data_IF_355128931908
#
_entry.id   IF_355128931908
#
_cell.length_a   1.000
_cell.length_b   1.000
_cell.length_c   1.000
_cell.angle_alpha   90.00
_cell.angle_beta   90.00
_cell.angle_gamma   90.00
#
_symmetry.space_group_name_H-M   'P 1'
#
loop_
_entity.id
_entity.type
_entity.pdbx_description
1 polymer ?
#
# COMPACT_ATOMS: atom_id res chain seq x y z
N UNK A 1 -2.43 17.59 -10.15
CA UNK A 1 -1.79 17.54 -10.95
C UNK A 1 -0.40 17.29 -10.67
N UNK A 2 -0.01 17.84 -9.40
CA UNK A 2 1.53 18.11 -9.02
C UNK A 2 1.98 17.00 -7.79
N UNK A 3 0.76 16.03 -7.40
CA UNK A 3 1.30 15.39 -6.27
C UNK A 3 1.84 13.58 -6.59
N UNK A 4 1.68 13.40 -8.07
CA UNK A 4 2.38 12.15 -9.03
C UNK A 4 1.56 10.75 -8.34
N UNK A 5 -0.09 11.24 -8.08
CA UNK A 5 -0.56 9.82 -7.89
C UNK A 5 -2.09 10.12 -8.45
N UNK A 6 -2.75 9.13 -8.89
CA UNK A 6 -3.92 8.81 -9.59
C UNK A 6 -5.24 9.82 -8.16
N UNK A 7 -6.18 9.95 -8.88
CA UNK A 7 -7.25 10.93 -8.46
C UNK A 7 -8.31 10.62 -7.54
N UNK A 8 -8.37 9.00 -7.89
CA UNK A 8 -9.71 8.54 -6.77
C UNK A 8 -9.37 8.33 -5.66
N UNK A 9 -8.35 8.36 -4.70
CA UNK A 9 -8.60 8.35 -3.08
C UNK A 9 -8.78 10.13 -2.56
N UNK A 10 -7.95 11.01 -3.41
CA UNK A 10 -8.49 12.02 -3.13
C UNK A 10 -9.96 12.72 -3.51
N UNK A 11 -10.05 12.52 -4.08
CA UNK A 11 -12.06 12.62 -4.87
C UNK A 11 -12.41 11.98 -3.87
N UNK A 12 -12.26 10.89 -3.06
CA UNK A 12 -13.15 10.10 -2.13
C UNK A 12 -12.71 10.41 -0.70
N UNK A 13 -11.62 11.16 -0.36
CA UNK A 13 -11.10 11.73 0.74
C UNK A 13 -11.17 13.50 1.08
N UNK A 14 -12.04 14.12 -0.23
CA UNK A 14 -12.69 15.38 -0.33
C UNK A 14 -13.90 14.96 -0.15
N UNK A 15 -14.74 14.08 -0.51
CA UNK A 15 -16.43 13.95 -0.21
C UNK A 15 -16.37 13.70 1.60
N UNK A 16 -15.58 12.94 1.92
CA UNK A 16 -15.46 12.21 3.15
C UNK A 16 -15.55 13.62 4.15
N UNK A 17 -14.43 14.50 3.49
CA UNK A 17 -14.31 15.79 4.78
C UNK A 17 -14.97 16.71 4.62
N UNK A 18 -16.16 16.87 3.41
CA UNK A 18 -16.82 17.69 3.33
C UNK A 18 -18.08 17.31 4.10
N UNK A 19 -18.02 15.98 4.41
CA UNK A 19 -19.15 15.23 5.76
C UNK A 19 -18.51 15.31 7.14
N UNK A 20 -17.56 15.04 7.45
CA UNK A 20 -16.87 15.14 8.45
C UNK A 20 -15.77 16.00 9.23
N UNK A 21 -15.64 17.26 8.37
CA UNK A 21 -14.87 17.92 8.51
C UNK A 21 -13.58 17.53 8.44
N UNK A 22 -12.29 18.71 7.90
CA UNK A 22 -10.85 18.60 7.91
C UNK A 22 -9.84 18.49 9.14
N UNK A 23 -10.64 18.17 10.47
CA UNK A 23 -9.49 18.36 11.40
C UNK A 23 -8.66 16.53 11.12
N UNK A 24 -7.73 16.46 11.70
CA UNK A 24 -6.71 15.54 11.85
C UNK A 24 -7.81 14.38 11.93
N UNK A 25 -8.29 14.08 12.67
CA UNK A 25 -8.98 12.74 12.96
C UNK A 25 -9.94 12.17 12.01
N UNK A 26 -10.68 13.59 11.55
CA UNK A 26 -11.90 13.34 10.58
C UNK A 26 -10.73 12.47 8.88
N UNK A 27 -9.98 13.33 8.88
CA UNK A 27 -8.74 12.83 7.36
C UNK A 27 -8.12 11.99 7.72
N UNK A 28 -7.74 11.60 8.88
CA UNK A 28 -7.29 10.12 9.29
C UNK A 28 -7.92 8.75 8.90
N UNK A 29 -9.52 9.52 9.24
CA UNK A 29 -10.54 8.12 10.32
C UNK A 29 -11.13 7.42 8.47
N UNK A 30 -10.81 8.75 7.61
CA UNK A 30 -11.25 7.62 6.26
C UNK A 30 -10.24 6.29 5.59
N UNK A 31 -9.15 6.03 5.91
CA UNK A 31 -8.13 5.35 6.01
C UNK A 31 -8.29 4.21 7.30
N UNK A 32 -9.42 4.57 8.69
CA UNK A 32 -9.06 3.65 9.02
C UNK A 32 -10.72 2.84 9.13
N UNK A 33 -11.91 3.53 8.75
CA UNK A 33 -12.52 3.09 8.37
C UNK A 33 -12.90 1.88 6.96
N UNK A 34 -11.79 2.70 5.92
CA UNK A 34 -11.45 1.06 5.38
C UNK A 34 -10.25 0.16 5.58
N UNK A 35 -9.55 0.13 6.87
CA UNK A 35 -9.01 -0.62 7.84
C UNK A 35 -9.97 -1.76 8.15
N UNK A 36 -10.97 -1.12 8.71
CA UNK A 36 -12.40 -1.85 9.16
C UNK A 36 -12.72 -3.07 8.02
N UNK A 37 -13.36 -2.42 7.06
CA UNK A 37 -13.95 -2.66 6.22
C UNK A 37 -12.99 -3.89 5.45
N UNK A 38 -11.81 -3.84 5.30
CA UNK A 38 -10.78 -4.64 4.91
C UNK A 38 -10.77 -6.12 5.66
N UNK A 39 -11.61 -6.21 6.98
CA UNK A 39 -11.02 -6.87 7.95
C UNK A 39 -12.95 -8.27 7.10
N UNK A 40 -14.13 -7.83 6.79
CA UNK A 40 -14.77 -8.87 6.21
C UNK A 40 -14.49 -8.99 5.42
N UNK A 41 -13.87 -8.21 4.29
CA UNK A 41 -13.09 -9.00 2.94
C UNK A 41 -12.31 -9.69 3.28
N UNK A 42 -11.05 -9.63 4.11
CA UNK A 42 -10.12 -10.70 4.41
C UNK A 42 -11.00 -12.35 5.08
N UNK A 43 -11.88 -11.69 5.65
CA UNK A 43 -12.58 -13.31 5.56
C UNK A 43 -13.41 -13.56 4.78
N UNK A 44 -13.77 -13.35 3.91
CA UNK A 44 -14.58 -13.62 2.74
C UNK A 44 -13.52 -14.43 1.89
N UNK A 45 -12.59 -13.63 1.56
CA UNK A 45 -11.26 -14.41 0.81
C UNK A 45 -10.76 -15.32 1.41
N UNK A 46 -10.51 -15.73 3.09
CA UNK A 46 -10.31 -16.02 3.37
C UNK A 46 -10.68 -17.83 3.32
N UNK A 47 -12.49 -17.38 3.50
CA UNK A 47 -13.15 -19.31 3.63
C UNK A 47 -13.28 -19.52 2.65
N UNK A 48 -13.03 -18.54 1.11
CA UNK A 48 -12.97 -19.21 -0.13
C UNK A 48 -12.53 -19.97 -0.64
N UNK A 49 -10.97 -20.10 0.21
CA UNK A 49 -9.95 -21.68 0.17
C UNK A 49 -9.76 -22.22 1.42
N UNK A 50 -9.97 -21.43 2.76
CA UNK A 50 -9.86 -22.37 3.61
C UNK A 50 -11.45 -22.39 4.80
N UNK A 51 -11.09 -23.36 5.54
CA UNK A 51 -11.93 -23.77 6.27
C UNK A 51 -12.28 -22.50 7.76
N UNK A 52 -13.04 -22.73 8.55
CA UNK A 52 -13.15 -21.26 9.50
C UNK A 52 -12.22 -21.19 10.44
N UNK A 53 -11.03 -22.17 10.87
CA UNK A 53 -9.94 -22.07 11.18
C UNK A 53 -8.60 -21.31 10.66
N UNK A 54 -8.33 -21.80 9.68
CA UNK A 54 -7.72 -21.40 8.37
C UNK A 54 -8.15 -19.70 8.27
N UNK A 55 -9.58 -19.55 8.45
CA UNK A 55 -10.06 -17.86 7.95
C UNK A 55 -9.52 -17.04 9.24
N UNK A 56 -9.89 -18.04 10.48
CA UNK A 56 -9.51 -17.04 11.59
C UNK A 56 -8.36 -16.50 11.76
N UNK A 57 -7.27 -17.19 11.57
CA UNK A 57 -5.98 -17.56 11.53
C UNK A 57 -5.21 -16.60 10.65
N UNK A 58 -5.83 -16.31 8.92
CA UNK A 58 -6.03 -15.33 8.37
C UNK A 58 -6.12 -13.67 8.76
N UNK A 59 -7.44 -13.85 9.75
CA UNK A 59 -7.84 -12.41 9.98
C UNK A 59 -7.38 -11.80 11.21
N UNK A 60 -6.65 -13.01 12.16
CA UNK A 60 -6.01 -12.67 13.33
C UNK A 60 -4.63 -12.22 12.71
N UNK A 61 -3.87 -13.02 11.84
CA UNK A 61 -2.75 -12.14 11.13
C UNK A 61 -2.50 -10.67 10.30
N UNK A 62 -3.76 -10.51 9.36
CA UNK A 62 -4.09 -9.25 8.98
C UNK A 62 -4.63 -8.00 10.02
N UNK A 63 -5.27 -8.50 11.48
CA UNK A 63 -5.53 -7.69 12.16
C UNK A 63 -4.85 -7.37 13.19
N UNK A 64 -3.90 -8.20 12.73
CA UNK A 64 -2.55 -7.55 13.91
C UNK A 64 -1.40 -7.09 13.23
N UNK A 65 -1.39 -6.96 11.64
CA UNK A 65 -0.54 -6.53 10.74
C UNK A 65 -0.23 -5.15 11.14
N UNK A 66 1.34 -4.63 11.52
CA UNK A 66 1.42 -3.25 11.71
C UNK A 66 1.45 -2.55 10.37
N UNK A 67 1.65 -3.67 9.56
CA UNK A 67 1.57 -2.99 7.92
C UNK A 67 -0.05 -1.95 7.82
N UNK A 68 -1.20 -3.28 7.92
CA UNK A 68 -2.45 -2.55 7.85
C UNK A 68 -2.56 -1.52 8.31
N UNK A 69 -2.27 -1.46 10.13
CA UNK A 69 -2.91 -0.32 11.33
C UNK A 69 -2.03 0.84 10.86
N UNK A 70 -0.69 0.62 10.25
CA UNK A 70 -0.26 1.92 10.15
C UNK A 70 -0.76 2.68 8.93
N UNK A 71 -1.12 1.78 7.86
CA UNK A 71 -2.30 2.76 6.69
C UNK A 71 -3.15 2.87 7.10
N UNK A 72 -3.82 2.68 8.27
CA UNK A 72 -4.93 2.84 8.74
C UNK A 72 -5.15 3.92 9.53
N UNK A 73 -3.87 4.56 10.14
CA UNK A 73 -3.81 5.73 10.66
C UNK A 73 -3.38 6.64 10.31
N UNK A 74 -2.57 6.92 8.86
CA UNK A 74 -2.58 7.50 7.48
C UNK A 74 -3.09 7.78 6.21
N UNK A 75 -3.65 9.11 6.09
CA UNK A 75 -4.01 10.00 5.03
C UNK A 75 -3.67 9.29 3.61
N UNK A 76 -3.39 8.01 3.23
CA UNK A 76 -2.79 7.36 2.11
C UNK A 76 -3.60 6.73 1.44
N UNK A 77 -3.58 6.32 0.23
CA UNK A 77 -4.52 5.43 -0.89
C UNK A 77 -4.21 4.09 -0.50
N UNK A 78 -3.23 3.33 0.62
CA UNK A 78 -2.78 2.13 0.85
C UNK A 78 -4.12 1.15 1.68
N UNK A 79 -4.84 1.47 2.24
CA UNK A 79 -6.18 0.84 2.72
C UNK A 79 -6.91 0.54 2.00
N UNK A 80 -7.45 1.67 0.47
CA UNK A 80 -8.40 1.48 -0.60
C UNK A 80 -7.73 0.68 -1.26
N UNK A 81 -6.52 0.89 -1.94
CA UNK A 81 -6.45 -0.29 -2.17
C UNK A 81 -6.38 -1.66 -1.65
N UNK A 82 -5.77 -2.11 -0.74
CA UNK A 82 -5.99 -3.46 0.23
C UNK A 82 -7.40 -3.55 -0.29
N UNK A 83 -8.60 -3.02 0.02
CA UNK A 83 -10.17 -2.88 0.07
C UNK A 83 -10.38 -3.63 -1.28
N UNK A 84 -10.05 -2.73 -2.55
CA UNK A 84 -9.74 -2.67 -3.69
C UNK A 84 -9.51 -4.02 -4.16
N UNK A 85 -8.04 -4.70 -3.95
CA UNK A 85 -7.20 -6.18 -4.17
C UNK A 85 -8.14 -7.00 -3.45
N UNK A 86 -8.69 -6.94 -1.86
CA UNK A 86 -9.53 -8.22 -1.81
C UNK A 86 -10.67 -8.10 -2.25
N UNK A 87 -11.56 -7.21 -2.64
CA UNK A 87 -12.96 -6.93 -3.93
C UNK A 87 -12.00 -7.48 -5.08
N UNK A 88 -11.16 -7.17 -5.44
CA UNK A 88 -10.82 -7.77 -7.20
C UNK A 88 -10.91 -9.18 -7.04
N UNK A 89 -10.10 -10.02 -6.00
CA UNK A 89 -9.51 -11.23 -6.07
C UNK A 89 -11.46 -11.91 -6.28
N UNK A 90 -11.96 -11.53 -4.72
CA UNK A 90 -13.58 -11.69 -4.82
C UNK A 90 -14.59 -12.31 -6.44
N UNK A 91 -14.27 -10.48 -7.27
CA UNK A 91 -14.95 -9.98 -8.13
C UNK A 91 -14.70 -11.57 -9.30
N UNK A 92 -13.23 -11.61 -9.40
CA UNK A 92 -12.36 -12.31 -10.44
C UNK A 92 -12.85 -13.85 -9.87
N UNK A 93 -12.48 -14.34 -8.89
CA UNK A 93 -13.00 -15.79 -8.88
C UNK A 93 -14.51 -15.84 -9.23
N UNK A 94 -15.29 -14.72 -8.46
CA UNK A 94 -16.79 -15.19 -8.98
C UNK A 94 -16.90 -14.99 -10.48
N UNK A 95 -16.10 -13.96 -11.10
CA UNK A 95 -16.82 -14.35 -12.85
C UNK A 95 -15.65 -15.35 -13.77
N UNK A 96 -14.80 -15.96 -13.23
CA UNK A 96 -14.42 -17.05 -13.47
C UNK A 96 -14.71 -18.49 -13.42
N UNK A 97 -15.71 -18.21 -12.64
CA UNK A 97 -16.60 -19.72 -11.88
C UNK A 97 -18.04 -19.97 -12.60
N UNK A 98 -18.83 -18.21 -12.77
CA UNK A 98 -19.79 -18.30 -13.56
C UNK A 98 -19.89 -16.79 -14.88
N UNK A 99 -19.15 -16.82 -15.49
CA UNK A 99 -18.96 -15.21 -16.14
C UNK A 99 -20.62 -14.51 -16.61
N UNK A 100 -20.56 -13.37 -16.29
CA UNK A 100 -22.31 -12.74 -16.38
C UNK A 100 -21.44 -10.87 -16.97
N UNK A 101 -22.66 -10.53 -17.76
CA UNK A 101 -22.30 -9.00 -17.61
C UNK A 101 -21.71 -8.61 -16.48
N UNK A 102 -22.59 -8.85 -15.86
CA UNK A 102 -22.54 -7.63 -14.10
C UNK A 102 -21.17 -8.38 -13.40
N UNK A 103 -21.27 -9.26 -13.71
CA UNK A 103 -19.56 -9.46 -13.03
C UNK A 103 -18.99 -8.93 -13.38
N UNK A 104 -18.68 -9.41 -15.12
CA UNK A 104 -17.12 -8.93 -16.06
C UNK A 104 -17.39 -7.40 -15.78
N UNK A 105 -18.82 -6.62 -15.66
CA UNK A 105 -18.85 -5.02 -15.01
C UNK A 105 -17.68 -4.93 -13.84
N UNK A 106 -17.98 -5.71 -12.83
CA UNK A 106 -17.51 -6.00 -11.73
C UNK A 106 -16.24 -5.63 -11.81
N UNK A 107 -15.51 -6.77 -12.44
CA UNK A 107 -13.99 -6.96 -12.41
C UNK A 107 -13.47 -5.32 -13.40
N UNK A 108 -14.17 -4.98 -14.00
CA UNK A 108 -13.69 -3.65 -15.28
C UNK A 108 -14.04 -2.62 -13.45
N UNK A 109 -14.97 -2.68 -13.42
CA UNK A 109 -14.69 -1.08 -12.17
C UNK A 109 -14.09 -1.59 -11.27
N UNK A 110 -13.83 -2.62 -10.85
CA UNK A 110 -12.51 -2.84 -9.74
C UNK A 110 -10.90 -2.67 -10.53
N UNK A 111 -10.89 -2.81 -11.64
CA UNK A 111 -10.15 -2.81 -12.38
C UNK A 111 -9.69 -1.27 -12.66
N UNK A 112 -10.29 -0.53 -13.00
CA UNK A 112 -10.46 0.88 -12.99
C UNK A 112 -10.33 1.72 -11.93
N UNK A 113 -11.01 1.76 -10.75
CA UNK A 113 -10.70 2.19 -9.41
C UNK A 113 -9.32 1.56 -8.96
N UNK A 114 -8.65 0.71 -9.03
CA UNK A 114 -7.28 0.31 -8.60
C UNK A 114 -5.81 0.99 -9.74
N UNK A 115 -6.62 1.61 -10.70
CA UNK A 115 -5.88 1.98 -12.00
C UNK A 115 -5.75 3.85 -11.52
N UNK A 116 -7.07 4.09 -11.04
CA UNK A 116 -7.45 5.64 -10.73
C UNK A 116 -6.66 5.53 -9.13
N UNK A 117 -6.45 4.65 -7.95
CA UNK A 117 -5.70 4.63 -6.56
C UNK A 117 -3.90 4.71 -6.79
N UNK A 118 -3.51 4.10 -7.74
CA UNK A 118 -1.93 3.85 -7.54
C UNK A 118 -1.71 3.32 -8.90
N UNK A 119 -0.75 4.00 -9.69
CA UNK A 119 0.11 3.50 -10.76
C UNK A 119 0.90 2.23 -11.02
N UNK A 120 1.25 1.18 -9.68
CA UNK A 120 1.95 0.64 -9.87
C UNK A 120 0.50 -0.74 -10.02
N UNK A 121 -0.77 -0.20 -9.56
CA UNK A 121 -2.11 -1.05 -9.98
C UNK A 121 -1.58 -1.62 -11.85
N UNK A 122 -1.08 -0.52 -12.96
CA UNK A 122 -0.47 -1.19 -13.87
C UNK A 122 0.53 -2.75 -14.07
N UNK A 123 1.42 -2.90 -12.63
CA UNK A 123 2.23 -3.96 -13.07
C UNK A 123 1.19 -5.03 -12.48
N UNK A 124 0.25 -4.63 -11.52
CA UNK A 124 -0.72 -5.75 -11.46
C UNK A 124 -1.77 -6.17 -12.61
N UNK A 125 -2.04 -4.91 -13.31
CA UNK A 125 -3.37 -6.13 -14.57
C UNK A 125 -2.44 -6.41 -15.65
N UNK A 126 -1.00 -5.83 -15.57
CA UNK A 126 -0.32 -6.07 -16.95
C UNK A 126 -0.03 -8.13 -16.32
N UNK A 127 1.06 -8.22 -15.19
CA UNK A 127 0.43 -9.82 -14.68
C UNK A 127 -0.77 -10.70 -14.76
N UNK A 128 -1.74 -10.03 -14.35
CA UNK A 128 -3.08 -10.77 -14.62
C UNK A 128 -3.22 -10.78 -15.89
N UNK A 129 -3.50 -9.94 -16.31
CA UNK A 129 -3.45 -10.21 -17.61
C UNK A 129 -2.86 -11.68 -18.40
N UNK A 130 -1.62 -11.30 -18.61
CA UNK A 130 -0.11 -11.85 -18.62
C UNK A 130 -0.56 -13.82 -17.96
N UNK A 131 -0.95 -13.66 -16.79
CA UNK A 131 -1.64 -14.94 -16.66
C UNK A 131 -2.89 -15.56 -17.27
N UNK A 132 -3.74 -14.58 -17.12
CA UNK A 132 -5.29 -14.86 -18.03
C UNK A 132 -5.12 -15.25 -19.20
N UNK A 133 -3.80 -14.96 -20.12
CA UNK A 133 -3.69 -15.10 -21.29
C UNK A 133 -2.73 -16.59 -22.05
N UNK A 134 -1.83 -17.07 -20.65
CA UNK A 134 -1.50 -18.09 -20.30
C UNK A 134 -2.54 -19.23 -19.74
N UNK A 135 -3.35 -18.73 -18.83
CA UNK A 135 -4.31 -19.99 -18.42
C UNK A 135 -5.47 -20.04 -19.30
N UNK A 136 -5.79 -18.98 -20.49
CA UNK A 136 -6.71 -19.27 -21.74
C UNK A 136 -5.89 -20.06 -22.70
N UNK A 137 -4.60 -19.90 -22.48
CA UNK A 137 -4.25 -21.24 -23.90
C UNK A 137 -3.85 -22.57 -23.54
N UNK A 138 -4.17 -23.60 -21.91
CA UNK A 138 -4.11 -24.23 -21.74
C UNK A 138 -5.22 -24.95 -20.91
N UNK A 139 -6.26 -23.92 -20.87
CA UNK A 139 -7.69 -25.08 -19.77
C UNK A 139 -8.65 -24.21 -20.25
N UNK A 140 -9.41 -23.11 -20.69
CA UNK A 140 -10.77 -22.19 -20.49
C UNK A 140 -10.15 -20.98 -21.03
N UNK A 141 -10.18 -21.10 -22.78
CA UNK A 141 -10.18 -19.67 -23.25
C UNK A 141 -11.17 -18.93 -23.55
N UNK A 142 -12.31 -19.38 -23.57
CA UNK A 142 -13.95 -18.19 -23.35
C UNK A 142 -13.36 -17.29 -22.00
N UNK A 143 -13.57 -18.18 -20.69
CA UNK A 143 -13.54 -17.45 -19.54
C UNK A 143 -12.67 -16.24 -19.44
N UNK A 144 -10.70 -16.99 -20.00
CA UNK A 144 -9.80 -16.20 -19.95
C UNK A 144 -9.82 -15.27 -20.68
N UNK A 145 -10.27 -15.21 -21.50
CA UNK A 145 -10.45 -13.47 -22.54
C UNK A 145 -11.97 -12.93 -22.34
N UNK A 146 -12.91 -13.20 -21.79
CA UNK A 146 -13.97 -12.39 -21.13
C UNK A 146 -13.42 -11.49 -19.80
N UNK A 147 -12.49 -12.84 -19.04
CA UNK A 147 -11.98 -11.78 -18.29
C UNK A 147 -10.94 -10.95 -18.66
N UNK A 148 -10.21 -11.01 -19.54
CA UNK A 148 -8.82 -10.16 -20.03
C UNK A 148 -10.10 -8.69 -20.90
N UNK A 149 -10.88 -8.99 -21.21
CA UNK A 149 -11.94 -8.17 -22.13
C UNK A 149 -12.40 -7.56 -21.02
N UNK A 150 -12.84 -7.77 -19.24
CA UNK A 150 -13.10 -6.93 -18.68
C UNK A 150 -12.09 -5.76 -18.17
N UNK A 151 -10.93 -6.45 -18.28
CA UNK A 151 -9.91 -5.90 -17.06
C UNK A 151 -9.08 -4.97 -18.34
N UNK A 152 -9.60 -4.94 -19.56
CA UNK A 152 -8.94 -3.79 -20.53
C UNK A 152 -10.04 -2.92 -20.87
N UNK A 153 -11.50 -3.23 -20.33
CA UNK A 153 -12.43 -2.24 -20.59
C UNK A 153 -12.03 -1.80 -18.86
N UNK A 154 -12.01 -2.02 -17.93
CA UNK A 154 -11.48 -1.00 -16.93
C UNK A 154 -10.22 0.10 -17.14
N UNK A 155 -9.12 -0.90 -18.20
CA UNK A 155 -8.25 0.11 -18.62
C UNK A 155 -8.43 0.75 -19.17
N UNK A 156 -9.67 1.27 -20.48
CA UNK A 156 -9.93 2.00 -20.57
C UNK A 156 -10.61 3.52 -20.02
N UNK A 157 -11.22 2.94 -18.49
CA UNK A 157 -11.44 4.14 -17.96
C UNK A 157 -10.20 4.83 -17.35
N UNK A 158 -9.25 4.48 -17.82
CA UNK A 158 -7.90 5.04 -17.22
C UNK A 158 -7.64 6.17 -18.39
N UNK A 159 -8.02 5.75 -19.48
CA UNK A 159 -7.16 7.03 -20.08
C UNK A 159 -7.49 8.46 -20.59
N UNK A 160 -8.61 9.03 -19.39
CA UNK A 160 -8.44 10.04 -19.37
C UNK A 160 -7.73 11.12 -18.64
N UNK A 161 -6.90 9.70 -17.85
CA UNK A 161 -6.10 10.37 -17.10
C UNK A 161 -4.48 10.27 -17.58
N UNK A 162 -4.18 9.34 -18.64
CA UNK A 162 -3.24 9.07 -19.12
C UNK A 162 -2.50 10.06 -19.76
N UNK A 163 -2.97 11.09 -20.37
CA UNK A 163 -1.95 12.58 -20.58
C UNK A 163 -1.02 13.28 -19.14
N UNK A 164 -2.18 13.04 -17.44
CA UNK A 164 -1.72 13.46 -16.91
C UNK A 164 -0.58 12.45 -16.02
N UNK A 165 -0.76 11.35 -16.14
CA UNK A 165 0.49 10.50 -16.02
C UNK A 165 1.78 10.59 -16.79
N UNK A 166 1.75 10.71 -18.10
CA UNK A 166 2.72 10.90 -18.60
C UNK A 166 3.64 12.25 -18.40
N UNK A 167 3.16 13.32 -17.60
CA UNK A 167 2.99 14.37 -17.48
C UNK A 167 3.84 14.43 -16.15
N UNK A 168 2.91 13.14 -14.96
CA UNK A 168 3.73 13.09 -13.77
C UNK A 168 5.00 12.13 -14.01
N UNK A 169 5.09 11.38 -14.94
CA UNK A 169 5.95 10.72 -15.07
C UNK A 169 7.78 10.94 -15.59
N UNK A 170 6.84 12.17 -16.33
CA UNK A 170 8.25 12.23 -16.67
C UNK A 170 8.54 13.91 -15.98
N UNK A 171 8.05 14.39 -14.82
CA UNK A 171 8.41 15.19 -14.20
C UNK A 171 8.48 15.18 -12.51
N UNK A 172 7.63 14.30 -12.16
CA UNK A 172 7.91 13.80 -10.95
C UNK A 172 8.32 12.50 -10.42
N UNK A 173 9.64 13.00 -9.11
CA UNK A 173 10.55 11.80 -9.48
C UNK A 173 10.34 12.31 -7.51
N UNK A 174 11.14 11.12 -6.46
CA UNK A 174 11.74 11.28 -5.66
C UNK A 174 13.48 10.80 -5.06
N UNK A 175 14.22 11.70 -5.72
CA UNK A 175 15.29 12.00 -5.71
C UNK A 175 16.43 11.53 -4.61
N UNK A 176 15.39 11.62 -3.31
CA UNK A 176 16.14 10.90 -2.01
C UNK A 176 16.21 9.39 -1.96
N UNK A 177 14.99 8.93 -2.46
CA UNK A 177 15.26 7.41 -2.42
C UNK A 177 16.15 6.65 -3.05
N UNK A 178 16.41 5.74 -2.26
CA UNK A 178 17.78 4.40 -2.88
C UNK A 178 17.11 3.90 -3.99
N UNK A 179 18.11 3.78 -4.78
CA UNK A 179 18.11 2.38 -5.97
C UNK A 179 17.24 1.13 -5.98
N UNK A 180 16.00 0.69 -6.68
CA UNK A 180 15.82 -0.68 -5.96
C UNK A 180 16.41 -1.40 -6.51
N UNK A 181 17.13 -1.80 -5.90
CA UNK A 181 18.74 -2.73 -5.63
C UNK A 181 17.54 -4.27 -4.68
N UNK A 182 17.39 -5.46 -5.65
CA UNK A 182 16.66 -6.68 -5.12
C UNK A 182 17.14 -6.56 -3.68
N UNK A 183 17.84 -6.52 -2.48
CA UNK A 183 18.29 -6.20 -1.24
C UNK A 183 17.42 -5.29 -0.67
N UNK A 184 17.60 -3.99 -1.25
CA UNK A 184 16.87 -2.46 -0.66
C UNK A 184 15.39 -3.29 -1.17
N UNK A 185 15.00 -3.52 -2.03
CA UNK A 185 13.39 -4.13 -2.01
C UNK A 185 12.94 -5.12 -1.07
N UNK A 186 13.66 -5.87 -0.84
CA UNK A 186 12.96 -7.35 0.04
C UNK A 186 13.11 -6.17 1.52
N UNK A 187 14.87 -5.37 1.99
CA UNK A 187 14.71 -4.81 3.22
C UNK A 187 13.50 -3.79 3.58
N UNK A 188 13.14 -3.00 2.22
CA UNK A 188 11.96 -2.33 2.43
C UNK A 188 10.48 -2.32 2.90
N UNK A 189 10.12 -4.03 2.29
CA UNK A 189 9.45 -4.77 2.31
C UNK A 189 8.95 -4.97 3.32
N UNK A 190 10.00 -6.00 4.01
CA UNK A 190 9.81 -6.77 5.34
C UNK A 190 10.25 -5.97 6.24
N UNK A 191 10.90 -4.55 6.20
CA UNK A 191 10.86 -3.38 7.70
C UNK A 191 9.17 -3.00 7.45
N UNK A 192 8.59 -2.80 5.65
CA UNK A 192 6.66 -2.09 6.37
C UNK A 192 6.25 -3.19 6.64
N UNK A 193 6.54 -4.60 6.83
CA UNK A 193 5.28 -5.44 6.99
C UNK A 193 6.15 -5.66 8.86
N UNK A 194 6.94 -5.58 9.26
CA UNK A 194 7.19 -5.49 10.22
C UNK A 194 6.48 -4.40 11.28
N UNK A 195 6.19 -3.57 10.25
CA UNK A 195 5.71 -1.92 11.06
C UNK A 195 6.86 -1.36 11.46
N UNK A 196 7.79 -1.05 10.95
CA UNK A 196 9.07 0.30 10.90
C UNK A 196 10.59 -0.78 11.37
N UNK A 197 11.76 0.37 11.64
CA UNK A 197 12.66 0.32 12.25
C UNK A 197 12.94 -0.17 13.87
N UNK A 198 13.02 -1.52 14.24
CA UNK A 198 12.95 -2.02 15.62
C UNK A 198 13.64 -3.64 15.90
N UNK A 199 13.92 -3.94 17.01
CA UNK A 199 13.95 -4.68 17.13
C UNK A 199 12.94 -5.59 16.86
N UNK A 200 11.71 -5.79 17.52
CA UNK A 200 10.20 -6.01 17.56
C UNK A 200 9.67 -6.29 16.24
N UNK A 201 10.02 -5.12 15.54
CA UNK A 201 9.56 -5.16 13.94
C UNK A 201 10.59 -6.11 13.43
N UNK A 202 11.60 -6.12 13.46
CA UNK A 202 12.55 -7.59 12.49
C UNK A 202 11.99 -8.98 12.78
N UNK A 203 11.65 -9.09 14.18
CA UNK A 203 11.25 -10.00 14.61
C UNK A 203 9.50 -10.57 13.86
N UNK A 204 8.98 -9.88 14.02
CA UNK A 204 7.58 -9.66 13.09
C UNK A 204 7.70 -10.15 11.84
N UNK A 205 8.49 -9.44 11.35
CA UNK A 205 9.22 -9.50 9.48
C UNK A 205 9.82 -11.15 9.40
N UNK A 206 10.69 -11.74 10.87
CA UNK A 206 11.18 -13.07 10.65
C UNK A 206 10.06 -13.71 10.86
N UNK A 207 9.22 -13.90 12.21
CA UNK A 207 8.06 -15.24 12.01
C UNK A 207 7.38 -15.00 10.95
N UNK A 208 6.86 -13.97 10.56
CA UNK A 208 5.70 -13.67 9.13
C UNK A 208 6.79 -14.18 8.07
N UNK A 209 7.37 -14.48 7.46
CA UNK A 209 8.60 -14.96 6.23
C UNK A 209 8.77 -16.39 6.87
N UNK A 210 9.28 -16.79 7.83
CA UNK A 210 9.08 -18.42 8.67
C UNK A 210 7.38 -18.68 8.05
N UNK A 211 6.26 -18.03 8.72
CA UNK A 211 5.21 -18.98 8.22
C UNK A 211 4.91 -18.79 7.29
N UNK A 212 5.14 -17.75 6.16
CA UNK A 212 4.79 -17.94 4.54
C UNK A 212 5.61 -18.68 4.01
N UNK A 213 6.54 -19.10 4.06
CA UNK A 213 7.57 -20.44 3.97
C UNK A 213 7.43 -21.67 4.03
N UNK A 214 6.78 -21.90 5.65
CA UNK A 214 6.15 -22.84 5.85
C UNK A 214 4.69 -22.99 5.02
N UNK A 215 4.23 -22.19 4.72
CA UNK A 215 2.44 -21.80 4.09
C UNK A 215 3.04 -22.15 2.63
N UNK A 216 3.74 -21.87 2.05
CA UNK A 216 4.14 -21.90 0.44
C UNK A 216 4.91 -23.24 0.19
N UNK A 217 5.99 -24.15 1.38
CA UNK A 217 7.03 -24.77 1.11
C UNK A 217 6.88 -26.33 1.96
N UNK A 218 6.04 -26.59 2.14
CA UNK A 218 5.99 -27.74 2.59
C UNK A 218 3.70 -28.04 1.82
N UNK A 219 3.77 -29.11 1.70
CA UNK A 219 2.92 -30.50 0.66
C UNK A 219 2.53 -31.15 2.41
N UNK A 220 0.77 -30.94 2.24
CA UNK A 220 -0.09 -32.07 2.97
C UNK A 220 0.17 -33.60 2.87
N UNK A 221 0.99 -34.36 3.38
CA UNK A 221 0.90 -35.96 3.12
C UNK A 221 0.18 -36.77 4.49
N UNK A 222 -0.24 -37.94 3.94
CA UNK A 222 -0.31 -38.94 4.98
C UNK A 222 -0.07 -38.83 6.62
N UNK A 223 1.33 -39.00 6.29
CA UNK A 223 2.04 -39.07 7.54
C UNK A 223 2.82 -38.12 8.20
N UNK A 224 2.16 -36.70 7.57
CA UNK A 224 2.26 -35.52 8.08
C UNK A 224 3.20 -33.92 7.08
N UNK A 225 3.38 -33.00 6.94
CA UNK A 225 3.91 -32.22 6.44
C UNK A 225 5.30 -32.73 5.94
N UNK A 226 5.24 -32.66 4.19
CA UNK A 226 6.51 -32.70 3.63
C UNK A 226 7.06 -31.34 3.19
N UNK A 227 8.33 -31.13 3.20
CA UNK A 227 9.05 -30.15 2.34
C UNK A 227 9.01 -30.29 0.94
N UNK A 228 8.44 -29.03 0.34
CA UNK A 228 8.48 -29.08 -1.08
C UNK A 228 7.10 -27.78 -1.51
N UNK A 229 6.63 -27.94 -2.48
CA UNK A 229 5.67 -26.87 -3.38
C UNK A 229 4.15 -26.87 -2.35
N UNK A 230 3.73 -25.83 -1.92
CA UNK A 230 2.28 -26.17 -1.60
C UNK A 230 1.10 -26.80 -2.68
N UNK A 231 0.26 -27.84 -2.20
CA UNK A 231 -0.48 -28.57 -2.94
C UNK A 231 -1.82 -27.61 -3.49
N UNK A 232 -2.10 -26.25 -3.22
CA UNK A 232 -2.87 -25.65 -2.97
C UNK A 232 -2.65 -24.57 -4.23
N UNK A 233 -3.09 -24.97 -5.27
CA UNK A 233 -2.86 -24.24 -6.68
C UNK A 233 -3.48 -22.59 -6.68
N UNK A 234 -4.31 -22.49 -5.54
CA UNK A 234 -4.97 -21.07 -5.66
C UNK A 234 -3.89 -20.52 -4.55
N UNK A 235 -2.95 -20.51 -3.90
CA UNK A 235 -1.94 -20.07 -3.05
C UNK A 235 -0.90 -20.11 -4.17
N UNK A 236 -0.75 -20.66 -4.82
CA UNK A 236 0.58 -20.82 -5.67
C UNK A 236 0.44 -19.87 -6.92
N UNK A 237 -0.81 -19.23 -6.91
CA UNK A 237 -1.26 -18.27 -8.34
C UNK A 237 -1.17 -16.88 -7.35
N UNK A 238 -1.95 -16.78 -6.08
CA UNK A 238 -2.03 -15.87 -5.54
C UNK A 238 -0.59 -15.31 -5.00
N UNK A 239 -0.16 -15.81 -4.43
CA UNK A 239 1.81 -16.15 -4.50
C UNK A 239 2.40 -15.44 -5.31
N UNK A 240 2.18 -16.08 -6.46
CA UNK A 240 2.71 -16.21 -7.81
C UNK A 240 2.70 -14.19 -8.49
N UNK A 241 1.66 -13.62 -8.15
CA UNK A 241 0.85 -12.78 -8.96
C UNK A 241 1.28 -11.69 -8.10
N UNK A 242 1.42 -11.99 -6.66
CA UNK A 242 1.85 -10.74 -5.80
C UNK A 242 3.37 -10.56 -5.83
N UNK A 243 4.40 -11.34 -5.85
CA UNK A 243 5.48 -12.10 -6.03
C UNK A 243 6.34 -11.12 -7.59
N UNK A 244 4.86 -11.54 -8.99
CA UNK A 244 5.58 -11.10 -9.98
C UNK A 244 5.40 -9.47 -10.11
N UNK A 245 3.74 -8.70 -9.16
CA UNK A 245 3.71 -7.37 -9.35
C UNK A 245 4.79 -6.67 -8.65
N UNK A 246 5.74 -6.94 -7.73
CA UNK A 246 6.49 -6.81 -6.86
C UNK A 246 7.78 -6.43 -7.82
N UNK A 247 7.90 -7.94 -8.28
CA UNK A 247 9.25 -8.14 -9.00
C UNK A 247 9.12 -7.13 -10.44
N UNK A 248 8.15 -7.13 -10.92
CA UNK A 248 7.84 -6.11 -12.26
C UNK A 248 8.17 -5.16 -11.83
N UNK A 249 7.53 -4.10 -11.17
CA UNK A 249 7.32 -2.60 -10.44
C UNK A 249 8.96 -2.40 -10.15
N UNK A 250 9.65 -3.42 -9.07
CA UNK A 250 11.03 -3.17 -9.16
C UNK A 250 12.06 -2.95 -10.47
N UNK A 251 11.76 -4.41 -11.09
CA UNK A 251 12.19 -3.92 -12.38
C UNK A 251 12.36 -2.80 -12.96
N UNK A 252 10.70 -2.51 -12.93
CA UNK A 252 10.58 -0.99 -13.81
C UNK A 252 11.00 0.14 -13.64
N UNK A 253 11.03 0.24 -11.73
CA UNK A 253 11.91 1.36 -11.27
C UNK A 253 13.22 1.33 -11.58
N UNK A 254 14.00 0.26 -11.30
CA UNK A 254 15.57 0.33 -11.65
C UNK A 254 16.04 0.52 -12.70
N UNK A 255 14.84 0.05 -13.78
CA UNK A 255 14.92 0.80 -15.53
C UNK A 255 14.70 2.41 -16.13
N UNK A 256 13.67 2.53 -14.92
CA UNK A 256 13.60 4.05 -15.21
C UNK A 256 14.03 5.16 -13.64
N UNK A 257 15.21 4.63 -13.02
CA UNK A 257 15.65 5.45 -11.66
C UNK A 257 14.57 6.03 -10.98
N UNK A 258 13.41 5.29 -11.06
CA UNK A 258 12.24 5.79 -9.91
C UNK A 258 12.29 5.04 -8.50
N UNK A 259 11.85 5.52 -7.44
CA UNK A 259 12.05 4.72 -6.09
C UNK A 259 11.27 4.07 -5.93
N UNK A 260 11.75 2.92 -5.22
CA UNK A 260 11.02 2.11 -4.41
C UNK A 260 11.00 2.38 -2.81
N UNK A 261 9.14 2.14 -2.44
CA UNK A 261 8.94 2.20 -1.14
C UNK A 261 8.22 1.33 -0.58
N UNK A 262 8.80 0.45 0.80
CA UNK A 262 8.33 -0.58 1.61
C UNK A 262 6.79 -1.03 1.46
N UNK A 263 6.06 0.27 1.44
CA UNK A 263 4.58 0.60 1.10
C UNK A 263 4.20 0.24 0.14
N UNK A 264 4.68 -0.48 -0.96
CA UNK A 264 4.41 -1.11 -2.45
C UNK A 264 4.07 -2.38 -2.22
N UNK A 265 4.53 -3.19 -1.42
CA UNK A 265 4.24 -4.24 -0.01
C UNK A 265 2.66 -4.38 0.16
N UNK A 266 2.00 -3.62 -0.02
CA UNK A 266 0.30 -3.33 -0.25
C UNK A 266 -0.38 -4.58 -1.63
N UNK A 267 0.34 -4.45 -2.63
CA UNK A 267 -0.02 -5.70 -3.63
C UNK A 267 0.68 -7.33 -3.31
N UNK A 268 1.22 -7.61 -2.70
CA UNK A 268 1.66 -8.67 -2.19
C UNK A 268 1.24 -9.16 -0.79
N UNK A 269 0.67 -8.20 0.26
CA UNK A 269 0.07 -8.25 1.62
C UNK A 269 -1.05 -9.45 1.40
N UNK A 270 -1.87 -9.55 0.61
CA UNK A 270 -3.15 -10.18 0.97
C UNK A 270 -2.92 -11.65 0.59
N UNK A 271 -1.60 -12.07 -0.32
CA UNK A 271 -1.32 -13.50 -0.23
C UNK A 271 0.08 -13.71 0.43
N UNK A 272 0.45 -12.81 1.35
CA UNK A 272 1.48 -13.04 2.33
C UNK A 272 0.66 -13.80 3.65
N UNK A 273 -0.61 -12.82 4.01
CA UNK A 273 -0.97 -12.90 4.89
C UNK A 273 -1.75 -14.62 4.93
N UNK A 274 -2.34 -14.89 3.84
CA UNK A 274 -3.05 -15.96 3.48
C UNK A 274 -2.14 -16.97 3.55
N UNK A 275 -0.78 -17.23 3.03
CA UNK A 275 0.57 -17.99 3.07
C UNK A 275 0.89 -17.75 4.52
N UNK A 276 1.17 -17.44 5.28
CA UNK A 276 1.28 -17.64 6.86
C UNK A 276 0.05 -18.19 7.46
N UNK A 277 -0.96 -17.47 7.43
CA UNK A 277 -2.25 -18.71 7.92
C UNK A 277 -2.05 -20.17 7.32
N UNK A 278 -1.88 -20.20 6.57
CA UNK A 278 -1.80 -21.92 5.51
C UNK A 278 -0.26 -22.20 6.72
N UNK A 279 0.79 -21.53 6.72
CA UNK A 279 2.03 -21.80 7.52
C UNK A 279 1.45 -22.36 9.07
N UNK A 280 0.76 -21.78 9.69
CA UNK A 280 0.68 -21.66 11.19
C UNK A 280 -0.39 -22.85 11.31
N UNK A 281 -1.25 -23.68 10.46
CA UNK A 281 -2.09 -24.53 10.00
C UNK A 281 -0.65 -26.14 10.08
N UNK A 282 0.28 -25.82 9.63
CA UNK A 282 1.50 -26.93 9.67
C UNK A 282 2.20 -26.86 10.93
N UNK A 283 1.69 -26.13 11.87
CA UNK A 283 2.39 -26.24 13.41
C UNK A 283 1.36 -27.62 13.89
N UNK A 284 2.44 -28.44 14.61
CA UNK A 284 1.43 -29.21 15.39
C UNK A 284 0.58 -28.92 16.91
N UNK A 285 -0.45 -29.23 17.35
CA UNK A 285 -0.97 -28.87 18.61
C UNK A 285 -1.11 -27.60 18.77
N UNK A 286 -0.98 -26.87 19.92
CA UNK A 286 -1.30 -25.86 19.97
C UNK A 286 -0.65 -24.51 19.36
N UNK A 287 0.73 -25.39 18.50
CA UNK A 287 1.83 -23.99 18.22
C UNK A 287 0.79 -23.10 17.40
N UNK A 288 -0.02 -23.44 16.71
CA UNK A 288 -0.65 -22.34 15.71
C UNK A 288 -1.34 -21.41 16.75
N UNK A 289 -1.74 -21.43 17.74
CA UNK A 289 -2.65 -20.07 18.63
C UNK A 289 -1.21 -19.90 19.58
N UNK A 290 0.20 -20.54 19.55
CA UNK A 290 1.19 -19.74 20.17
C UNK A 290 1.79 -18.74 19.37
N UNK A 291 2.10 -19.01 18.31
CA UNK A 291 2.63 -18.28 17.40
C UNK A 291 2.20 -17.33 16.60
N UNK A 292 0.75 -17.28 16.86
CA UNK A 292 -0.62 -16.24 16.54
C UNK A 292 -0.47 -15.27 18.00
N UNK A 293 -0.45 -15.65 19.05
CA UNK A 293 -0.11 -15.32 19.97
C UNK A 293 1.24 -13.99 20.36
N UNK A 294 2.00 -14.77 19.87
CA UNK A 294 3.52 -14.23 19.85
C UNK A 294 3.52 -12.92 18.27
N UNK A 295 2.72 -13.92 17.40
CA UNK A 295 3.01 -12.32 16.54
C UNK A 295 1.82 -11.13 17.06
N UNK A 296 0.85 -11.60 17.68
CA UNK A 296 -0.05 -10.13 17.90
C UNK A 296 0.92 -9.86 19.13
N UNK A 297 1.57 -10.16 19.83
CA UNK A 297 2.15 -9.46 20.68
C UNK A 297 3.09 -8.69 20.11
N UNK A 298 4.29 -8.99 19.31
CA UNK A 298 4.95 -8.16 19.18
C UNK A 298 4.84 -7.02 18.09
N UNK A 299 3.81 -7.80 17.32
CA UNK A 299 3.15 -6.02 16.12
C UNK A 299 2.80 -5.23 16.89
N UNK A 300 1.72 -5.78 18.30
CA UNK A 300 1.43 -4.65 19.42
C UNK A 300 2.69 -3.99 19.86
N UNK A 301 3.27 -4.50 20.21
CA UNK A 301 4.90 -3.45 20.31
C UNK A 301 5.60 -3.13 19.57
N UNK A 302 5.30 -3.47 18.06
CA UNK A 302 5.58 -2.28 17.11
C UNK A 302 4.96 -1.27 17.03
N UNK A 303 3.51 -1.88 17.24
CA UNK A 303 2.80 -0.71 16.70
C UNK A 303 2.49 0.31 17.57
N UNK A 304 2.72 -0.08 19.10
CA UNK A 304 2.82 1.02 20.13
C UNK A 304 3.91 2.13 20.34
N UNK A 305 5.05 1.22 19.80
CA UNK A 305 6.55 2.16 20.13
C UNK A 305 6.37 2.72 18.45
N UNK A 306 5.45 2.76 16.98
CA UNK A 306 5.40 3.53 16.13
C UNK A 306 4.61 4.58 16.34
N UNK A 307 3.31 4.43 17.52
CA UNK A 307 2.27 5.23 17.37
C UNK A 307 2.94 6.49 18.52
N UNK A 308 4.14 6.41 19.41
CA UNK A 308 4.80 6.93 20.48
C UNK A 308 6.05 7.59 19.66
N UNK A 309 6.04 7.31 18.09
CA UNK A 309 7.13 8.67 17.16
C UNK A 309 6.43 9.45 16.52
N UNK A 310 6.77 10.46 16.20
CA UNK A 310 6.25 11.69 15.86
C UNK A 310 7.18 11.42 14.60
N UNK A 311 5.90 11.48 13.39
CA UNK A 311 6.78 11.00 12.11
C UNK A 311 6.98 12.12 11.48
N UNK A 312 7.42 13.33 11.97
CA UNK A 312 7.84 14.46 11.72
C UNK A 312 8.40 15.29 12.73
N UNK A 313 9.19 16.30 12.32
CA UNK A 313 9.54 16.92 13.83
C UNK A 313 9.10 18.46 13.36
N UNK A 314 8.10 18.56 12.52
CA UNK A 314 7.54 19.69 12.10
C UNK A 314 6.41 20.26 13.57
N UNK A 315 5.76 19.23 14.73
CA UNK A 315 5.29 19.53 15.47
C UNK A 315 6.27 20.49 16.94
N UNK A 316 7.18 19.79 16.87
CA UNK A 316 8.01 20.15 17.85
C UNK A 316 8.70 21.50 17.25
N UNK A 317 8.77 21.52 16.31
CA UNK A 317 9.45 22.70 15.51
C UNK A 317 8.14 23.88 15.63
N UNK A 318 6.99 23.65 15.10
CA UNK A 318 5.67 24.02 15.64
C UNK A 318 5.97 24.89 16.45
N UNK A 319 5.89 24.31 18.00
CA UNK A 319 5.71 24.12 19.02
C UNK A 319 6.92 25.29 19.22
N UNK A 320 8.62 24.88 19.27
CA UNK A 320 9.13 26.53 19.79
C UNK A 320 8.90 27.69 18.69
N UNK A 321 8.77 27.68 17.43
CA UNK A 321 8.12 28.73 17.03
C UNK A 321 6.81 29.74 18.00
N UNK A 322 6.03 28.83 18.26
CA UNK A 322 4.70 29.11 18.80
C UNK A 322 5.09 29.95 20.25
N UNK A 323 6.16 29.33 21.00
CA UNK A 323 6.79 29.64 22.05
C UNK A 323 7.65 31.07 22.10
N UNK A 324 8.58 31.22 21.28
CA UNK A 324 9.90 32.09 21.24
C UNK A 324 9.26 33.28 19.96
N UNK A 325 8.57 32.64 18.96
CA UNK A 325 8.38 33.51 17.75
C UNK A 325 7.73 35.01 18.52
N UNK A 326 8.03 35.84 17.52
CA UNK A 326 7.08 37.22 17.27
C UNK A 326 6.18 36.87 16.31
N UNK A 327 4.39 38.02 16.13
CA UNK A 327 3.59 37.65 15.56
C UNK A 327 3.91 38.41 14.23
N UNK A 328 5.19 38.92 14.07
CA UNK A 328 5.36 39.94 13.04
C UNK A 328 6.30 38.81 12.85
N UNK A 329 7.65 38.08 12.94
CA UNK A 329 7.89 37.16 12.28
C UNK A 329 7.23 36.33 11.01
N UNK A 330 7.88 35.96 9.90
CA UNK A 330 8.12 35.10 9.22
C UNK A 330 8.50 33.70 8.89
N UNK A 331 7.73 32.86 8.58
CA UNK A 331 8.37 31.19 8.95
C UNK A 331 8.73 30.89 7.30
N UNK A 332 9.55 30.39 7.24
CA UNK A 332 10.10 29.83 5.73
C UNK A 332 10.32 28.80 5.98
N UNK A 333 9.59 27.56 5.20
CA UNK A 333 9.93 25.96 4.79
C UNK A 333 10.78 25.81 4.10
N UNK A 334 12.19 25.39 4.39
CA UNK A 334 13.45 24.45 3.73
C UNK A 334 12.92 23.46 3.93
N UNK A 335 13.04 22.14 3.13
CA UNK A 335 12.17 22.33 1.71
C UNK A 335 10.48 22.68 2.42
N UNK A 336 10.30 22.73 1.04
CA UNK A 336 8.42 22.94 1.05
C UNK A 336 7.76 22.20 1.59
N UNK A 337 8.25 20.66 1.06
CA UNK A 337 7.53 19.26 1.64
C UNK A 337 7.30 19.66 3.05
N UNK A 338 7.57 20.20 3.91
CA UNK A 338 7.20 20.31 5.45
C UNK A 338 6.40 21.49 5.21
N UNK A 339 6.33 22.32 4.59
CA UNK A 339 5.53 23.42 4.66
C UNK A 339 3.49 23.13 5.04
N UNK A 340 2.92 22.21 4.17
CA UNK A 340 1.69 22.58 4.35
C UNK A 340 1.51 21.91 6.13
N UNK A 341 2.20 20.57 6.65
CA UNK A 341 1.97 20.58 8.08
C UNK A 341 2.23 21.41 8.93
N UNK A 342 3.69 22.07 8.73
CA UNK A 342 3.67 23.50 9.32
C UNK A 342 2.84 24.63 9.37
N UNK A 343 2.03 25.29 8.09
CA UNK A 343 1.39 26.11 7.90
C UNK A 343 -0.21 25.95 9.10
N UNK A 344 -0.93 24.64 8.72
CA UNK A 344 -1.70 24.16 9.61
C UNK A 344 -1.43 24.45 10.95
N UNK A 345 -0.21 24.61 11.82
CA UNK A 345 -0.11 24.72 13.16
C UNK A 345 0.25 26.12 13.22
N UNK A 346 0.29 26.77 12.30
CA UNK A 346 0.89 28.50 12.46
C UNK A 346 0.38 29.63 11.66
N UNK A 347 -0.15 29.14 10.94
CA UNK A 347 -0.79 30.36 9.69
C UNK A 347 -1.94 30.85 10.69
N UNK A 348 -2.12 30.76 11.50
CA UNK A 348 -3.39 31.79 12.46
C UNK A 348 -2.79 32.37 13.19
N UNK A 349 -0.83 32.66 13.28
CA UNK A 349 -0.14 33.20 14.02
C UNK A 349 0.66 33.88 13.21
N UNK A 350 1.45 32.93 12.36
CA UNK A 350 2.41 33.87 11.80
C UNK A 350 2.49 33.78 9.89
N UNK A 351 2.59 34.66 9.65
CA UNK A 351 2.80 34.39 8.10
C UNK A 351 4.13 33.25 7.71
N UNK A 352 3.39 32.23 6.63
CA UNK A 352 3.69 31.20 6.27
C UNK A 352 4.50 30.98 5.07
N UNK A 353 5.74 30.67 4.42
CA UNK A 353 6.17 30.86 3.48
C UNK A 353 6.84 29.57 3.03
N UNK A 354 6.85 28.77 1.83
CA UNK A 354 7.37 27.83 1.52
C UNK A 354 8.20 28.04 0.61
N UNK A 355 10.10 27.64 0.16
CA UNK A 355 11.21 27.55 -0.25
C UNK A 355 10.90 26.39 -1.53
N UNK A 356 11.19 27.00 -2.57
CA UNK A 356 11.89 27.78 -3.06
C UNK A 356 10.74 29.03 -3.71
N UNK A 357 9.38 28.37 -3.92
CA UNK A 357 9.08 29.37 -4.74
C UNK A 357 8.11 30.70 -3.92
N UNK A 358 8.41 30.74 -2.19
CA UNK A 358 7.86 31.61 -1.27
C UNK A 358 6.64 31.71 -1.84
N UNK A 359 5.17 30.58 -1.71
CA UNK A 359 4.04 30.29 -1.52
C UNK A 359 3.63 30.57 -0.39
N UNK A 360 2.52 30.22 -0.43
CA UNK A 360 1.56 30.21 0.94
C UNK A 360 1.88 29.17 1.76
N UNK A 361 2.46 28.06 1.35
CA UNK A 361 2.99 26.82 2.27
C UNK A 361 1.57 25.60 2.52
N UNK A 362 0.78 26.32 1.80
CA UNK A 362 -0.48 25.21 1.87
C UNK A 362 -0.38 23.77 0.87
N UNK A 363 0.53 24.05 -0.02
CA UNK A 363 0.39 22.64 -1.29
C UNK A 363 2.06 22.71 -0.96
N UNK A 364 2.10 21.26 -1.71
CA UNK A 364 3.88 20.79 -2.24
C UNK A 364 3.66 20.67 -3.70
N UNK A 365 4.30 21.09 -4.26
CA UNK A 365 4.68 20.86 -5.70
C UNK A 365 5.65 19.68 -6.08
N UNK A 366 5.48 18.79 -6.54
CA UNK A 366 6.09 17.91 -6.56
C UNK A 366 6.79 17.63 -8.00
N UNK A 367 6.15 18.34 -8.84
CA UNK A 367 6.96 18.66 -10.30
C UNK A 367 8.09 19.16 -10.44
N UNK A 368 9.23 18.76 -11.08
CA UNK A 368 10.31 18.86 -10.90
C UNK A 368 11.63 19.47 -9.81
N UNK A 369 10.84 18.56 -8.77
CA UNK A 369 10.93 18.92 -7.49
C UNK A 369 12.67 19.41 -7.29
N UNK A 370 13.86 18.32 -7.49
CA UNK A 370 15.43 18.47 -7.53
C UNK A 370 15.38 19.50 -8.62
N UNK A 371 15.37 19.63 -9.18
CA UNK A 371 15.68 20.88 -10.41
C UNK A 371 15.32 22.37 -9.75
N UNK A 372 13.77 22.74 -9.08
CA UNK A 372 13.70 23.86 -8.52
C UNK A 372 14.35 24.08 -7.51
N UNK A 373 14.48 22.93 -6.73
CA UNK A 373 15.29 23.44 -5.05
C UNK A 373 17.25 23.38 -5.42
N UNK A 374 17.43 22.64 -6.69
CA UNK A 374 18.66 22.87 -7.18
C UNK A 374 19.01 24.46 -7.76
N UNK A 375 17.81 25.32 -8.25
CA UNK A 375 18.32 26.52 -8.88
C UNK A 375 18.47 27.59 -8.04
N UNK A 376 17.81 27.37 -6.81
CA UNK A 376 17.55 28.56 -5.98
C UNK A 376 18.76 29.44 -5.59
N UNK A 377 18.97 30.60 -5.36
CA UNK A 377 19.89 31.42 -5.07
C UNK A 377 19.52 31.63 -3.54
N UNK A 378 20.33 31.03 -2.34
CA UNK A 378 19.60 31.24 -0.94
C UNK A 378 20.04 32.78 -0.46
N UNK A 379 21.17 33.39 -1.44
CA UNK A 379 20.92 34.70 -1.34
C UNK A 379 19.70 35.88 -1.46
N UNK A 380 19.04 35.52 -2.16
CA UNK A 380 17.97 36.46 -2.85
C UNK A 380 16.63 35.72 -1.87
N UNK A 381 16.77 35.15 -1.28
CA UNK A 381 15.74 34.65 0.18
C UNK A 381 15.51 35.54 1.54
N UNK A 382 16.86 35.90 2.02
CA UNK A 382 17.59 36.42 2.68
C UNK A 382 16.78 38.41 2.86
N UNK A 383 16.66 38.42 1.78
CA UNK A 383 16.67 39.90 1.15
C UNK A 383 15.29 40.69 1.02
#
# INVERSE_FOLDING_TARGET
RHDGHPPLYYVLLAIWTTVLGDGDVAIRSFSGVLGVVSLPLVWMVARRHLDRTGALLTLGVMASSPFAIRYATEARMYLLLLVLLLAGHLVVVRAWASPSIGRLAGVAAVAAALLLTHYWSLFLMAVVGVGLLVVGRRRDRERAFRLAGALAAGGVAFLPWLPVFLDQLAHTGTPWSPAPRPTVVAALTLEAYGGGKGSEALLVAVVLSVLVVLGVGTRSSASGALVGWTDRGWLRVAVGVGLATMLLGAAVSLATDTAFQGRYGVFALVPVVLAAAVGLRHLPGTGSVFVLALLVLLSGVSVARELGRDRTQVGVAAQAILDDGAATDVVVFCPDQLAPAGHRLLADRFMTLSHPMLDDGRRVDWADYARRNASVDVASVAD
#
